data_IF_065031839550
#
_entry.id   IF_065031839550
#
_cell.length_a   1.000
_cell.length_b   1.000
_cell.length_c   1.000
_cell.angle_alpha   90.00
_cell.angle_beta   90.00
_cell.angle_gamma   90.00
#
_symmetry.space_group_name_H-M   'P 1'
#
loop_
_entity.id
_entity.type
_entity.pdbx_description
1 polymer ?
#
# COMPACT_ATOMS: atom_id res chain seq x y z
N UNK A 1 -9.35 13.18 0.28
CA UNK A 1 -9.67 11.71 -0.51
C UNK A 1 -9.37 10.64 0.68
N UNK A 2 -10.42 9.95 0.95
CA UNK A 2 -10.07 8.69 1.67
C UNK A 2 -9.14 7.55 0.68
N UNK A 3 -8.20 7.21 1.32
CA UNK A 3 -7.16 6.20 0.72
C UNK A 3 -6.77 4.94 2.04
N UNK A 4 -6.90 3.66 1.03
CA UNK A 4 -7.03 2.34 1.86
C UNK A 4 -5.37 2.11 1.19
N UNK A 5 -4.18 1.72 2.24
CA UNK A 5 -3.13 1.63 1.93
C UNK A 5 -2.89 0.09 2.22
N UNK A 6 -2.15 -0.66 1.68
CA UNK A 6 -2.17 -2.40 1.78
C UNK A 6 -0.54 -2.87 1.42
N UNK A 7 -0.02 -3.23 2.88
CA UNK A 7 1.40 -3.83 2.65
C UNK A 7 1.11 -5.60 3.05
N UNK A 8 2.07 -6.18 1.48
CA UNK A 8 2.89 -6.98 1.51
C UNK A 8 3.93 -7.27 1.99
N UNK A 9 4.75 -5.99 2.72
CA UNK A 9 6.14 -5.83 3.10
C UNK A 9 6.45 -7.15 3.97
N UNK A 10 7.45 -7.93 3.55
CA UNK A 10 8.05 -8.51 4.65
C UNK A 10 9.18 -8.71 4.94
N UNK A 11 10.00 -8.83 6.02
CA UNK A 11 11.37 -9.16 6.68
C UNK A 11 11.80 -7.34 7.01
N UNK A 12 12.52 -6.91 6.87
CA UNK A 12 13.19 -5.23 7.60
C UNK A 12 12.43 -4.61 6.87
N UNK A 13 11.58 -4.92 5.42
CA UNK A 13 10.64 -3.30 4.69
C UNK A 13 8.87 -3.39 5.27
N UNK A 14 9.11 -4.48 5.94
CA UNK A 14 8.00 -4.41 6.63
C UNK A 14 7.63 -3.07 8.01
N UNK A 15 8.82 -3.64 8.85
CA UNK A 15 8.77 -2.65 10.09
C UNK A 15 9.12 -1.24 9.37
N UNK A 16 10.28 -0.89 8.24
CA UNK A 16 10.12 0.87 7.73
C UNK A 16 8.97 0.89 6.93
N UNK A 17 8.28 -0.08 6.44
CA UNK A 17 7.14 0.82 5.43
C UNK A 17 6.22 1.28 6.86
N UNK A 18 5.64 -0.01 7.71
CA UNK A 18 4.84 0.26 8.57
C UNK A 18 5.44 1.50 9.13
N UNK A 19 6.46 1.89 9.73
CA UNK A 19 6.87 3.34 10.12
C UNK A 19 6.53 4.43 9.62
N UNK A 20 6.79 4.82 8.46
CA UNK A 20 6.35 5.74 7.33
C UNK A 20 4.99 5.65 7.73
N UNK A 21 4.01 4.58 6.99
CA UNK A 21 2.76 4.51 6.95
C UNK A 21 2.01 5.04 8.05
N UNK A 22 2.43 4.69 9.48
CA UNK A 22 2.02 4.77 10.72
C UNK A 22 1.54 6.72 10.83
N UNK A 23 2.32 7.36 10.50
CA UNK A 23 2.27 8.91 10.70
C UNK A 23 1.84 9.25 9.52
N UNK A 24 1.18 8.70 8.71
CA UNK A 24 -0.10 9.68 7.84
C UNK A 24 -1.07 8.95 7.75
N UNK A 25 -1.87 7.58 8.14
CA UNK A 25 -3.09 6.81 8.72
C UNK A 25 -2.95 5.43 9.59
N UNK A 26 -4.18 5.64 10.00
CA UNK A 26 -4.43 5.27 10.79
C UNK A 26 -4.73 3.27 10.60
N UNK A 27 -3.92 2.29 11.17
CA UNK A 27 -4.33 1.15 10.99
C UNK A 27 -5.54 0.46 11.14
N UNK A 28 -5.74 -0.17 9.67
CA UNK A 28 -7.56 -0.81 10.06
C UNK A 28 -7.04 -2.78 10.15
N UNK A 29 -6.03 -3.11 10.18
CA UNK A 29 -5.55 -4.15 10.63
C UNK A 29 -3.96 -4.34 10.18
N UNK A 30 -3.60 -5.78 10.64
CA UNK A 30 -2.11 -6.31 10.56
C UNK A 30 -1.36 -5.33 9.17
N UNK A 31 -1.87 -5.22 8.25
CA UNK A 31 -1.30 -5.12 6.58
C UNK A 31 -2.18 -3.82 6.25
N UNK A 32 -2.83 -3.22 6.46
CA UNK A 32 -4.20 -2.23 5.80
C UNK A 32 -3.89 -1.11 7.04
N UNK A 33 -4.13 -0.09 6.02
CA UNK A 33 -4.42 1.54 6.98
C UNK A 33 -5.34 2.35 6.14
N UNK A 34 -6.32 3.19 6.58
CA UNK A 34 -6.95 4.56 5.91
C UNK A 34 -7.11 5.44 7.04
N UNK A 35 -7.19 6.69 5.61
CA UNK A 35 -7.01 7.71 6.22
C UNK A 35 -7.56 8.57 4.90
N UNK A 36 -8.61 10.11 5.77
CA UNK A 36 -8.61 10.94 4.43
C UNK A 36 -7.51 11.77 4.17
N UNK A 37 -6.62 12.16 3.62
CA UNK A 37 -5.54 12.84 3.23
C UNK A 37 -5.79 13.49 1.92
N UNK A 38 -5.16 14.70 1.48
CA UNK A 38 -5.08 15.49 0.51
C UNK A 38 -4.07 14.86 -0.45
N UNK A 39 -3.82 15.13 -2.06
CA UNK A 39 -2.96 14.44 -2.59
C UNK A 39 -1.77 14.87 -2.72
N UNK A 40 -1.23 16.28 -1.98
CA UNK A 40 0.02 16.38 -1.46
C UNK A 40 0.35 15.38 -0.52
N UNK A 41 -0.49 15.20 0.69
CA UNK A 41 -0.19 13.98 1.20
C UNK A 41 0.26 12.70 1.02
N UNK A 42 -0.11 12.21 0.04
CA UNK A 42 -0.01 11.01 -0.59
C UNK A 42 0.82 10.58 -1.26
N UNK A 43 1.39 12.29 -2.07
CA UNK A 43 2.61 12.12 -2.66
C UNK A 43 3.96 12.15 -1.85
N UNK A 44 3.53 13.10 -0.63
CA UNK A 44 4.93 13.13 0.05
C UNK A 44 4.80 10.98 0.61
N UNK A 45 3.51 11.07 1.40
CA UNK A 45 3.97 9.50 1.80
C UNK A 45 4.29 8.26 0.77
N UNK A 46 4.47 8.35 -0.62
CA UNK A 46 4.65 7.42 -1.70
C UNK A 46 5.96 8.11 -2.18
N UNK A 47 6.72 9.48 -1.48
CA UNK A 47 7.90 10.03 -1.81
C UNK A 47 8.91 8.98 -0.77
N UNK A 48 8.57 9.04 -0.10
CA UNK A 48 9.16 8.72 1.59
C UNK A 48 9.25 7.06 1.83
N UNK A 49 8.12 6.25 1.41
CA UNK A 49 8.15 4.44 1.08
C UNK A 49 8.86 4.49 0.02
N UNK A 50 9.12 5.22 -1.24
CA UNK A 50 10.39 5.47 -2.18
C UNK A 50 11.79 5.37 -1.68
N UNK A 51 11.75 5.96 -1.40
CA UNK A 51 12.78 6.51 -0.46
C UNK A 51 13.75 5.48 0.04
N UNK A 52 12.77 4.30 0.87
CA UNK A 52 13.41 3.53 1.80
C UNK A 52 12.95 2.29 1.51
N UNK A 53 12.21 1.86 0.07
CA UNK A 53 12.14 1.03 -0.48
C UNK A 53 13.40 -0.32 -0.57
N UNK A 54 13.00 -1.47 -0.26
CA UNK A 54 14.12 -2.59 -0.45
C UNK A 54 13.93 -3.57 -1.51
N UNK A 55 14.15 -4.62 -1.60
CA UNK A 55 13.41 -5.44 -2.20
C UNK A 55 12.14 -6.67 -1.90
N UNK A 56 11.76 -6.20 -0.57
CA UNK A 56 10.48 -7.14 0.43
C UNK A 56 9.62 -6.33 0.54
N UNK A 57 9.62 -4.79 -0.24
CA UNK A 57 8.73 -3.30 -0.02
C UNK A 57 7.95 -3.66 -1.09
N UNK A 58 6.60 -3.94 -1.13
CA UNK A 58 5.52 -3.68 -1.31
C UNK A 58 4.18 -3.38 -0.76
N UNK A 59 3.57 -2.28 -1.30
CA UNK A 59 2.95 -1.33 -0.69
C UNK A 59 2.18 -0.94 -1.93
N UNK A 60 0.57 -1.25 -1.69
CA UNK A 60 -0.67 -0.75 -2.72
C UNK A 60 -0.89 0.84 -1.91
N UNK A 61 -1.52 1.45 -3.22
CA UNK A 61 -2.57 2.56 -2.16
C UNK A 61 -3.76 3.03 -3.12
N UNK A 62 -4.87 2.80 -2.72
CA UNK A 62 -6.19 2.61 -3.43
C UNK A 62 -6.84 4.48 -2.93
N UNK A 63 -7.41 5.11 -4.04
CA UNK A 63 -8.32 5.98 -3.86
C UNK A 63 -9.44 5.10 -3.62
N UNK A 64 -11.00 5.15 -2.54
CA UNK A 64 -12.18 5.12 -2.12
C UNK A 64 -12.44 6.23 -2.75
N UNK A 65 -13.59 5.89 -4.03
CA UNK A 65 -14.41 7.25 -4.43
C UNK A 65 -15.32 6.92 -3.64
N UNK A 66 -16.52 8.22 -3.49
CA UNK A 66 -17.92 8.36 -2.86
C UNK A 66 -18.39 7.60 -3.70
N UNK A 67 -18.69 7.12 -4.99
CA UNK A 67 -19.31 6.54 -5.54
C UNK A 67 -19.02 4.73 -5.78
N UNK A 68 -18.43 4.15 -4.54
CA UNK A 68 -17.86 3.04 -4.34
C UNK A 68 -16.88 2.56 -4.41
N UNK A 69 -16.36 3.03 -5.91
CA UNK A 69 -15.16 2.77 -6.39
C UNK A 69 -13.69 2.61 -6.41
N UNK A 70 -13.01 1.57 -6.32
CA UNK A 70 -11.75 1.84 -5.50
C UNK A 70 -10.75 1.93 -6.88
N UNK A 71 -10.49 2.60 -6.76
CA UNK A 71 -8.95 3.23 -7.65
C UNK A 71 -7.41 2.89 -7.45
N UNK A 72 -6.88 1.86 -7.99
CA UNK A 72 -5.46 1.83 -7.69
C UNK A 72 -4.22 3.18 -8.62
N UNK A 73 -3.99 3.95 -7.19
CA UNK A 73 -3.15 5.25 -7.22
C UNK A 73 -1.93 5.10 -7.67
N UNK A 74 -0.96 3.69 -6.76
CA UNK A 74 0.30 3.72 -7.19
C UNK A 74 0.08 2.50 -5.91
N UNK A 75 1.42 1.60 -6.83
CA UNK A 75 2.49 1.20 -6.27
C UNK A 75 3.96 1.26 -5.64
N UNK A 76 4.31 0.95 -4.82
CA UNK A 76 5.97 0.71 -4.29
C UNK A 76 6.65 -0.52 -3.95
N UNK A 77 7.66 -0.77 -4.55
CA UNK A 77 8.27 -2.14 -4.58
C UNK A 77 8.12 -2.96 -5.16
N UNK A 78 7.61 -4.46 -4.70
CA UNK A 78 7.46 -5.56 -5.65
C UNK A 78 6.13 -5.89 -6.15
N UNK A 79 5.81 -5.38 -6.88
CA UNK A 79 4.25 -5.17 -7.99
C UNK A 79 3.73 -6.98 -7.86
N UNK A 80 4.72 -7.84 -8.05
CA UNK A 80 4.32 -9.56 -8.05
C UNK A 80 3.71 -9.51 -6.98
N UNK A 81 3.47 -9.06 -5.67
CA UNK A 81 2.72 -9.47 -4.48
C UNK A 81 0.85 -8.87 -4.56
N UNK A 82 0.57 -7.86 -5.82
CA UNK A 82 -0.49 -7.70 -6.23
C UNK A 82 -0.59 -8.28 -7.60
N UNK A 83 -2.22 -8.40 -7.50
CA UNK A 83 -2.65 -8.29 -8.91
C UNK A 83 -2.81 -6.75 -9.61
N UNK A 84 -3.47 -6.85 -11.21
CA UNK A 84 -3.47 -5.42 -12.04
C UNK A 84 -4.50 -4.54 -11.32
N UNK A 85 -4.95 -4.57 -10.13
CA UNK A 85 -5.65 -3.76 -9.40
C UNK A 85 -5.48 -3.63 -8.13
N UNK A 86 -3.74 -3.55 -8.18
CA UNK A 86 -3.39 -3.79 -6.27
C UNK A 86 -4.01 -4.55 -5.65
N UNK A 87 -4.98 -5.37 -6.06
CA UNK A 87 -5.30 -6.19 -4.73
C UNK A 87 -4.83 -7.41 -4.52
N UNK A 88 -4.52 -7.71 -2.76
CA UNK A 88 -3.77 -9.41 -2.97
C UNK A 88 -4.22 -10.27 -3.41
N UNK A 89 -3.62 -11.39 -4.12
CA UNK A 89 -4.11 -12.13 -4.70
C UNK A 89 -4.61 -13.43 -3.78
N UNK A 90 -5.92 -13.70 -3.50
CA UNK A 90 -6.18 -14.86 -2.04
C UNK A 90 -6.15 -16.30 -3.05
N UNK A 91 -6.43 -16.69 -4.57
CA UNK A 91 -6.10 -17.79 -4.41
C UNK A 91 -4.64 -17.81 -5.28
N UNK A 92 -3.34 -18.56 -5.24
CA UNK A 92 -2.37 -18.39 -6.42
C UNK A 92 -2.64 -20.40 -6.50
N UNK A 93 -2.86 -20.31 -7.68
CA UNK A 93 -2.43 -21.73 -8.20
C UNK A 93 -1.07 -22.16 -8.63
N UNK A 94 -0.28 -22.61 -7.73
CA UNK A 94 0.52 -23.34 -7.83
C UNK A 94 0.57 -23.98 -8.73
N UNK A 95 0.94 -23.65 -10.23
CA UNK A 95 1.81 -24.83 -11.26
C UNK A 95 3.32 -25.00 -10.51
N UNK A 96 3.43 -26.44 -10.39
CA UNK A 96 4.47 -27.30 -10.18
C UNK A 96 5.42 -26.59 -11.39
#
# INVERSE_FOLDING_TARGET
>A
MNVLIISRCTKNARVESCRIIDQFAERTGDAAWQTVITLEGVNTLRRLLRKTARRNTAVACHWLKKNGQTELMWIVGNIRRFNAQGRVPTNRTTQI
#
